data_IF_264597841181
#
_entry.id   IF_264597841181
#
_cell.length_a   1.000
_cell.length_b   1.000
_cell.length_c   1.000
_cell.angle_alpha   90.00
_cell.angle_beta   90.00
_cell.angle_gamma   90.00
#
_symmetry.space_group_name_H-M   'P 1'
#
loop_
_entity.id
_entity.type
_entity.pdbx_description
1 polymer ?
#
# COMPACT_ATOMS: atom_id res chain seq x y z
N UNK A 1 5.13 28.11 7.26
CA UNK A 1 5.39 27.52 5.90
C UNK A 1 6.95 27.38 5.88
N UNK A 2 7.55 26.47 5.57
CA UNK A 2 9.28 25.60 5.56
C UNK A 2 9.27 24.67 5.39
N UNK A 3 8.06 23.73 6.00
CA UNK A 3 8.98 21.79 6.92
C UNK A 3 9.54 21.04 5.55
N UNK A 4 9.54 21.64 4.19
CA UNK A 4 10.29 20.88 3.21
C UNK A 4 11.67 21.25 2.38
N UNK A 5 11.60 22.64 2.57
CA UNK A 5 12.72 22.88 1.93
C UNK A 5 14.30 22.99 2.59
N UNK A 6 14.21 22.25 4.20
CA UNK A 6 15.36 22.66 4.71
C UNK A 6 15.90 20.86 4.15
N UNK A 7 15.17 19.93 4.07
CA UNK A 7 15.62 18.73 3.40
C UNK A 7 15.93 18.32 2.22
N UNK A 8 15.65 19.26 1.05
CA UNK A 8 15.77 19.28 -0.42
C UNK A 8 17.55 19.16 -0.44
N UNK A 9 18.02 19.57 0.14
CA UNK A 9 19.56 19.19 0.07
C UNK A 9 20.77 18.21 0.64
N UNK A 10 19.29 16.89 0.87
CA UNK A 10 19.86 15.55 0.74
C UNK A 10 19.60 14.96 -0.38
N UNK A 11 20.45 14.91 -0.95
CA UNK A 11 20.08 14.26 -2.50
C UNK A 11 19.28 12.75 -1.94
N UNK A 12 20.19 12.15 -1.10
CA UNK A 12 19.11 11.09 -1.04
C UNK A 12 18.00 10.53 -0.52
N UNK A 13 17.34 11.80 -0.14
CA UNK A 13 16.22 11.86 0.31
C UNK A 13 15.26 12.03 -1.08
N UNK A 14 16.24 13.15 -1.27
CA UNK A 14 14.93 13.82 -2.86
C UNK A 14 15.03 12.47 -4.13
N UNK A 15 15.85 12.10 -3.93
CA UNK A 15 15.71 10.60 -5.14
C UNK A 15 14.93 9.21 -4.49
N UNK A 16 14.96 9.70 -3.03
CA UNK A 16 13.68 8.77 -2.62
C UNK A 16 12.24 8.95 -2.88
N UNK A 17 12.13 10.22 -2.39
CA UNK A 17 11.11 10.92 -2.96
C UNK A 17 10.35 10.81 -3.82
N UNK A 18 11.26 11.47 -5.38
CA UNK A 18 10.55 11.11 -6.63
C UNK A 18 10.59 9.80 -7.37
N UNK A 19 11.33 8.42 -6.54
CA UNK A 19 10.85 7.34 -6.81
C UNK A 19 10.04 6.93 -6.48
N UNK A 20 9.75 7.27 -5.09
CA UNK A 20 8.38 6.69 -4.48
C UNK A 20 6.87 7.28 -5.46
N UNK A 21 7.16 8.53 -5.36
CA UNK A 21 6.01 9.41 -6.49
C UNK A 21 5.73 8.27 -7.63
N UNK A 22 6.86 8.54 -8.15
CA UNK A 22 6.55 8.13 -9.40
C UNK A 22 6.21 6.23 -10.06
N UNK A 23 6.86 5.35 -8.84
CA UNK A 23 6.18 4.32 -8.54
C UNK A 23 4.85 3.95 -8.11
N UNK A 24 4.16 5.00 -7.47
CA UNK A 24 2.99 4.85 -7.00
C UNK A 24 2.00 5.08 -8.65
N UNK A 25 1.86 5.46 -9.86
CA UNK A 25 1.49 5.25 -10.85
C UNK A 25 1.13 4.00 -11.00
N UNK A 26 2.29 3.23 -10.76
CA UNK A 26 2.19 1.86 -11.74
C UNK A 26 1.10 0.86 -10.53
N UNK A 27 1.51 1.47 -8.92
CA UNK A 27 0.95 0.21 -7.79
C UNK A 27 -0.78 1.22 -7.72
N UNK A 28 -1.11 1.83 -7.76
CA UNK A 28 -2.23 2.02 -7.31
C UNK A 28 -3.14 1.56 -8.48
N UNK A 29 -3.27 1.79 -9.69
CA UNK A 29 -4.00 0.98 -10.33
C UNK A 29 -4.16 -0.55 -10.36
N UNK A 30 -3.20 -1.27 -10.29
CA UNK A 30 -3.38 -2.17 -9.85
C UNK A 30 -4.16 -3.25 -9.11
N UNK A 31 -4.59 -2.68 -8.16
CA UNK A 31 -6.02 -3.42 -7.02
C UNK A 31 -7.29 -3.52 -8.49
N UNK A 32 -7.62 -2.63 -8.76
CA UNK A 32 -8.50 -2.87 -10.16
C UNK A 32 -9.03 -3.86 -11.14
N UNK A 33 -7.18 -3.99 -11.33
CA UNK A 33 -7.40 -4.98 -12.57
C UNK A 33 -6.90 -6.58 -11.47
N UNK A 34 -6.26 -6.60 -10.48
CA UNK A 34 -5.90 -7.85 -10.27
C UNK A 34 -6.79 -8.17 -9.07
N UNK A 35 -7.85 -7.63 -8.70
CA UNK A 35 -9.06 -8.18 -7.94
C UNK A 35 -9.88 -9.05 -8.38
N UNK A 36 -10.21 -9.04 -9.36
CA UNK A 36 -10.90 -9.45 -10.23
C UNK A 36 -10.84 -11.12 -11.31
N UNK A 37 -11.79 -11.75 -10.65
CA UNK A 37 -11.95 -13.22 -11.09
C UNK A 37 -11.91 -13.53 -12.49
N UNK A 38 -12.46 -12.74 -13.39
CA UNK A 38 -12.31 -12.50 -15.13
C UNK A 38 -10.47 -12.48 -15.43
N UNK A 39 -9.85 -12.21 -14.71
CA UNK A 39 -8.39 -12.06 -14.83
C UNK A 39 -7.47 -13.38 -14.29
N UNK A 40 -7.99 -14.01 -13.49
CA UNK A 40 -7.21 -15.01 -12.98
C UNK A 40 -6.75 -15.71 -14.20
N UNK A 41 -5.54 -16.63 -13.63
CA UNK A 41 -4.86 -17.11 -14.82
C UNK A 41 -4.19 -16.84 -16.09
N UNK A 42 -4.75 -15.64 -16.79
CA UNK A 42 -4.57 -14.59 -17.66
C UNK A 42 -2.70 -14.41 -17.32
N UNK A 43 -1.97 -14.25 -18.64
CA UNK A 43 -0.31 -13.73 -18.34
C UNK A 43 -0.44 -12.45 -17.89
N UNK A 44 -1.03 -11.46 -18.59
CA UNK A 44 -1.21 -10.40 -17.58
C UNK A 44 -1.65 -9.74 -16.58
N UNK A 45 -2.43 -10.51 -15.88
CA UNK A 45 -2.47 -10.83 -14.14
C UNK A 45 -0.96 -11.05 -13.60
N UNK A 46 -0.02 -12.51 -14.50
CA UNK A 46 1.29 -12.30 -13.49
C UNK A 46 2.39 -11.31 -14.03
N UNK A 47 2.16 -10.65 -15.39
CA UNK A 47 3.23 -9.71 -15.22
C UNK A 47 3.05 -8.87 -14.78
N UNK A 48 1.58 -7.87 -14.57
CA UNK A 48 1.44 -6.82 -13.77
C UNK A 48 1.26 -7.79 -12.35
N UNK A 49 1.24 -8.27 -11.99
CA UNK A 49 1.13 -8.79 -10.59
C UNK A 49 2.75 -8.38 -9.88
N UNK A 50 3.57 -9.53 -10.97
CA UNK A 50 4.73 -9.13 -10.52
C UNK A 50 5.41 -7.78 -10.65
N UNK A 51 5.20 -6.79 -12.17
CA UNK A 51 5.09 -5.34 -11.47
C UNK A 51 5.17 -4.69 -10.32
N UNK A 52 4.30 -4.95 -10.06
CA UNK A 52 3.58 -4.49 -8.24
C UNK A 52 4.95 -5.24 -7.62
N UNK A 53 4.77 -6.29 -7.16
CA UNK A 53 5.33 -6.90 -6.15
C UNK A 53 7.00 -6.17 -6.63
N UNK A 54 7.58 -6.18 -7.50
CA UNK A 54 9.41 -6.08 -7.92
C UNK A 54 9.22 -4.37 -7.33
N UNK A 55 8.31 -3.42 -8.28
CA UNK A 55 8.45 -2.46 -7.45
C UNK A 55 8.43 -1.87 -6.22
N UNK A 56 7.50 -2.60 -5.45
CA UNK A 56 7.24 -2.52 -4.08
C UNK A 56 8.42 -2.90 -3.32
N UNK A 57 8.56 -4.17 -3.60
CA UNK A 57 10.12 -4.62 -2.25
C UNK A 57 11.20 -4.08 -3.04
N UNK A 58 11.63 -3.54 -4.32
CA UNK A 58 12.63 -2.83 -4.18
C UNK A 58 12.95 -1.42 -3.97
N UNK A 59 12.14 -0.78 -4.78
CA UNK A 59 11.97 0.98 -4.97
C UNK A 59 10.93 1.56 -3.76
N UNK A 60 9.56 0.85 -3.95
CA UNK A 60 8.55 1.77 -3.06
C UNK A 60 8.91 1.38 -1.25
N UNK A 61 8.70 0.22 -0.52
CA UNK A 61 9.09 0.00 0.50
C UNK A 61 10.31 0.51 0.84
N UNK A 62 11.36 0.22 0.37
CA UNK A 62 12.78 0.59 0.88
C UNK A 62 12.62 2.36 0.92
N UNK A 63 12.58 2.85 -0.14
CA UNK A 63 12.31 4.33 -0.35
C UNK A 63 11.28 5.15 0.86
N UNK A 64 10.31 4.28 1.11
CA UNK A 64 9.54 4.54 2.22
C UNK A 64 9.65 4.69 3.49
N UNK A 65 10.25 3.56 3.27
CA UNK A 65 10.83 3.46 5.07
C UNK A 65 11.98 4.51 5.64
N UNK A 66 12.73 4.76 4.54
CA UNK A 66 13.97 5.89 4.66
C UNK A 66 13.12 7.27 4.77
N UNK A 67 12.18 7.63 3.80
CA UNK A 67 11.63 8.78 3.83
C UNK A 67 10.74 8.83 5.53
N UNK A 68 10.25 7.79 5.61
CA UNK A 68 9.48 7.53 7.63
C UNK A 68 10.43 8.03 8.10
N UNK A 69 12.06 7.28 8.52
CA UNK A 69 12.74 8.02 9.48
C UNK A 69 13.00 9.61 9.41
N UNK A 70 12.82 10.44 8.82
CA UNK A 70 12.67 11.58 8.47
C UNK A 70 11.69 12.32 8.48
N UNK A 71 10.54 11.67 8.98
CA UNK A 71 9.12 12.36 9.04
C UNK A 71 9.22 13.55 10.01
N UNK A 72 8.09 14.46 9.93
CA UNK A 72 8.44 16.01 10.35
C UNK A 72 7.07 15.87 11.86
N UNK A 73 6.92 14.95 12.25
CA UNK A 73 6.01 14.83 13.09
C UNK A 73 6.08 14.24 14.24
N UNK A 74 7.58 13.97 14.30
CA UNK A 74 8.05 13.72 15.89
C UNK A 74 8.33 11.97 15.59
N UNK A 75 8.94 11.59 16.83
CA UNK A 75 9.09 10.28 16.97
C UNK A 75 7.65 9.01 16.76
N UNK A 76 6.55 9.82 16.75
CA UNK A 76 4.83 9.35 16.52
C UNK A 76 4.67 8.75 14.87
N UNK A 77 5.42 10.16 14.33
CA UNK A 77 5.14 9.76 12.45
C UNK A 77 6.31 8.68 12.39
N UNK A 78 6.93 9.08 12.56
CA UNK A 78 8.46 8.60 12.03
C UNK A 78 8.03 6.59 12.67
N UNK A 79 7.44 6.48 14.10
CA UNK A 79 7.41 5.24 13.90
C UNK A 79 6.05 4.70 12.97
N UNK A 80 5.37 5.35 12.96
CA UNK A 80 4.35 4.88 12.07
C UNK A 80 4.42 4.55 10.60
N UNK A 81 5.11 5.54 9.73
CA UNK A 81 6.00 5.62 8.39
C UNK A 81 7.02 4.19 8.64
N UNK A 82 7.99 3.41 9.58
CA UNK A 82 8.64 2.81 9.38
C UNK A 82 7.76 1.60 9.18
N UNK A 83 6.74 1.20 10.60
CA UNK A 83 6.14 0.36 10.74
C UNK A 83 4.84 0.29 9.47
N UNK A 84 4.49 0.96 8.68
CA UNK A 84 3.92 1.13 7.08
C UNK A 84 4.48 0.53 6.25
N UNK A 85 6.06 0.51 6.23
CA UNK A 85 6.96 0.42 4.69
C UNK A 85 7.30 -1.13 5.53
N UNK A 86 7.48 -1.17 6.90
CA UNK A 86 7.97 -2.66 6.83
C UNK A 86 7.17 -3.62 6.76
N UNK A 87 5.62 -3.17 7.06
CA UNK A 87 4.40 -4.27 6.95
C UNK A 87 4.05 -4.15 5.53
N UNK A 88 4.38 -3.16 5.00
CA UNK A 88 4.60 -3.24 3.31
C UNK A 88 4.62 -4.03 2.37
N UNK A 89 6.46 -3.80 3.09
CA UNK A 89 7.09 -4.83 2.51
C UNK A 89 6.67 -6.36 2.89
N UNK A 90 7.01 -6.83 4.17
CA UNK A 90 6.94 -8.34 4.78
C UNK A 90 5.35 -8.44 4.34
N UNK A 91 4.58 -7.99 4.10
CA UNK A 91 2.70 -8.60 3.17
C UNK A 91 3.36 -8.79 1.76
N UNK A 92 3.89 -8.08 1.01
CA UNK A 92 4.33 -8.15 -0.37
C UNK A 92 4.71 -9.66 -0.48
N UNK A 93 5.90 -9.52 0.53
CA UNK A 93 6.92 -10.42 0.52
C UNK A 93 5.97 -11.82 0.57
N UNK A 94 5.30 -12.31 1.34
CA UNK A 94 4.72 -13.77 1.70
C UNK A 94 3.58 -13.18 0.57
N UNK A 95 2.90 -12.55 0.02
CA UNK A 95 1.98 -12.79 -1.20
C UNK A 95 2.99 -13.05 -2.55
N UNK A 96 4.65 -13.07 -2.53
CA UNK A 96 4.76 -13.50 -3.63
C UNK A 96 5.53 -14.65 -3.36
N UNK A 97 5.89 -15.03 -1.81
CA UNK A 97 6.50 -16.66 -1.43
C UNK A 97 5.30 -17.73 -1.37
N UNK A 98 4.29 -17.45 -1.16
CA UNK A 98 2.98 -18.07 -1.44
C UNK A 98 2.09 -18.26 -2.74
N UNK A 99 2.50 -17.31 -3.50
CA UNK A 99 2.58 -17.46 -5.25
C UNK A 99 3.43 -18.47 -5.58
N UNK A 100 4.76 -18.30 -5.25
CA UNK A 100 5.69 -19.32 -5.48
C UNK A 100 5.51 -20.83 -4.81
N UNK A 101 5.19 -20.90 -3.98
CA UNK A 101 4.64 -22.14 -3.28
C UNK A 101 3.52 -22.89 -3.76
N UNK A 102 2.31 -21.88 -4.71
CA UNK A 102 1.29 -22.45 -5.29
C UNK A 102 0.59 -22.51 -5.07
N UNK A 103 0.40 -21.57 -3.05
CA UNK A 103 -0.78 -22.11 -2.43
C UNK A 103 -1.51 -20.28 -3.06
N UNK A 104 -2.40 -20.28 -3.99
CA UNK A 104 -3.16 -18.99 -4.25
C UNK A 104 -3.83 -18.26 -3.92
N UNK A 105 -4.81 -18.89 -2.50
CA UNK A 105 -5.94 -18.26 -1.74
C UNK A 105 -4.92 -17.87 -0.69
N UNK A 106 -3.95 -18.13 -0.31
CA UNK A 106 -3.06 -17.13 0.84
C UNK A 106 -2.13 -16.18 0.11
N UNK A 107 -1.94 -16.66 -1.64
CA UNK A 107 -1.08 -15.21 -2.30
C UNK A 107 -2.04 -14.31 -2.33
N UNK A 108 -3.66 -14.37 -2.46
CA UNK A 108 -4.49 -13.30 -2.45
C UNK A 108 -4.91 -12.74 -1.22
N UNK A 109 -4.55 -13.30 -0.04
CA UNK A 109 -4.85 -12.77 1.38
C UNK A 109 -3.72 -11.75 1.46
N UNK A 110 -2.28 -12.58 0.86
CA UNK A 110 -1.56 -11.34 1.38
C UNK A 110 -1.30 -10.17 0.57
N UNK A 111 -1.56 -10.47 -0.93
CA UNK A 111 -2.09 -9.26 -2.18
C UNK A 111 -2.87 -8.34 -1.44
N UNK A 112 -4.24 -8.74 -0.73
CA UNK A 112 -5.02 -8.19 -0.12
C UNK A 112 -4.43 -6.83 0.81
N UNK A 113 -3.30 -7.83 1.86
CA UNK A 113 -2.98 -6.62 3.14
C UNK A 113 -1.93 -5.68 2.26
N UNK A 114 -1.40 -6.14 1.60
CA UNK A 114 -0.31 -5.52 0.72
C UNK A 114 -0.83 -4.47 -0.52
N UNK A 115 -2.30 -4.27 -1.05
CA UNK A 115 -2.68 -3.05 -1.45
C UNK A 115 -3.55 -2.68 -0.65
N UNK A 116 -3.78 -2.91 0.63
CA UNK A 116 -4.62 -1.80 1.84
C UNK A 116 -3.42 -1.28 2.18
N UNK A 117 -2.00 -1.76 2.82
CA UNK A 117 -0.88 -0.40 2.44
C UNK A 117 -0.87 0.48 1.82
N UNK A 118 -1.09 -0.21 0.52
CA UNK A 118 -0.67 0.88 -0.37
C UNK A 118 -1.65 1.72 -0.68
N UNK A 119 -3.59 2.06 -0.39
CA UNK A 119 -4.39 2.98 -0.51
C UNK A 119 -3.96 3.85 0.44
N UNK A 120 -2.84 3.04 1.56
CA UNK A 120 -3.07 4.18 3.11
C UNK A 120 -2.45 5.54 2.43
N UNK A 121 -1.12 5.08 1.21
CA UNK A 121 -1.19 7.15 0.60
C UNK A 121 -2.35 7.89 0.28
N UNK A 122 -3.36 7.10 -0.71
CA UNK A 122 -4.51 7.68 -0.73
C UNK A 122 -5.09 8.35 0.34
N UNK A 123 -5.59 7.55 1.38
CA UNK A 123 -6.36 7.36 2.49
C UNK A 123 -5.34 9.06 3.17
N UNK A 124 -3.69 8.72 3.96
CA UNK A 124 -3.21 9.69 4.07
C UNK A 124 -3.72 11.30 3.49
N UNK A 125 -3.81 11.73 1.97
CA UNK A 125 -3.69 12.33 1.61
C UNK A 125 -5.54 12.93 1.31
N UNK A 126 -6.59 12.21 1.61
CA UNK A 126 -7.61 12.35 1.90
C UNK A 126 -8.58 13.01 3.09
N UNK A 127 -7.40 12.82 4.28
CA UNK A 127 -7.72 12.91 5.41
C UNK A 127 -7.24 14.34 5.59
N UNK A 128 -6.11 14.63 4.78
CA UNK A 128 -5.28 15.86 5.12
C UNK A 128 -5.96 17.26 4.20
N UNK A 129 -6.57 16.87 3.04
CA UNK A 129 -7.16 17.64 2.10
C UNK A 129 -8.63 17.53 2.79
N UNK A 130 -8.88 16.65 4.09
CA UNK A 130 -10.14 16.90 4.45
C UNK A 130 -10.26 17.74 5.26
N UNK A 131 -9.05 18.03 5.94
CA UNK A 131 -8.54 19.04 7.15
C UNK A 131 -8.21 20.07 6.75
N UNK A 132 -7.89 20.26 5.62
CA UNK A 132 -7.67 21.61 5.07
C UNK A 132 -9.06 22.25 4.40
N UNK A 133 -9.63 21.37 3.93
CA UNK A 133 -11.06 22.09 3.34
C UNK A 133 -12.24 22.50 4.39
N UNK A 134 -11.94 21.58 5.22
CA UNK A 134 -12.96 22.15 6.74
C UNK A 134 -12.40 23.20 7.48
N UNK A 135 -11.56 23.49 7.22
CA UNK A 135 -10.65 24.44 8.12
C UNK A 135 -10.96 24.11 9.74
N UNK A 136 -10.39 22.94 9.71
CA UNK A 136 -10.69 22.84 11.21
C UNK A 136 -9.11 22.96 11.87
N UNK A 137 -9.07 23.90 12.57
CA UNK A 137 -7.91 24.56 13.58
C UNK A 137 -7.72 23.51 14.55
N UNK A 138 -6.97 22.54 13.96
CA UNK A 138 -5.79 21.75 14.91
C UNK A 138 -3.94 22.03 14.61
N UNK A 139 -3.49 22.13 15.44
CA UNK A 139 -1.84 21.93 15.37
C UNK A 139 -1.52 20.76 14.32
N UNK A 140 -0.63 21.70 13.56
CA UNK A 140 -0.72 21.26 12.12
C UNK A 140 0.27 19.71 12.40
N UNK A 141 1.22 19.76 13.37
CA UNK A 141 1.56 18.31 14.27
C UNK A 141 0.93 17.25 14.33
N UNK A 142 -0.36 17.81 14.82
CA UNK A 142 -1.73 16.50 15.74
C UNK A 142 -2.18 16.14 14.54
N UNK A 143 -2.05 16.83 13.52
CA UNK A 143 -3.30 16.76 12.18
C UNK A 143 -2.05 15.71 11.63
N UNK A 144 -0.74 16.04 11.12
CA UNK A 144 0.49 15.01 10.49
C UNK A 144 0.19 13.42 10.96
N UNK A 145 0.31 13.75 12.87
CA UNK A 145 0.64 12.35 13.41
C UNK A 145 -0.86 11.59 12.87
N UNK A 146 -2.08 11.95 13.65
CA UNK A 146 -3.14 11.58 13.62
C UNK A 146 -3.37 11.19 12.34
N UNK A 147 -3.35 12.07 11.14
CA UNK A 147 -2.95 11.28 9.43
C UNK A 147 -1.99 9.93 9.39
N UNK A 148 -0.70 9.71 9.90
CA UNK A 148 -0.04 9.19 9.94
C UNK A 148 -0.22 7.45 10.25
N UNK A 149 -1.67 7.42 11.44
CA UNK A 149 -1.80 6.15 11.66
C UNK A 149 -2.92 6.05 11.19
N UNK A 150 -4.21 7.08 11.15
CA UNK A 150 -5.17 6.76 10.26
C UNK A 150 -5.42 6.00 9.17
N UNK A 151 -4.35 6.61 8.16
CA UNK A 151 -4.09 6.36 7.15
C UNK A 151 -4.02 4.65 6.54
N UNK A 152 -2.86 4.05 7.55
CA UNK A 152 -3.31 2.66 7.20
C UNK A 152 -4.35 1.36 8.30
N UNK A 153 -3.81 1.84 9.14
CA UNK A 153 -4.37 1.11 10.39
C UNK A 153 -5.98 0.33 9.83
N UNK A 154 -7.04 1.85 9.46
CA UNK A 154 -8.70 1.11 9.23
C UNK A 154 -8.09 0.59 8.21
N UNK A 155 -7.03 0.03 7.06
CA UNK A 155 -7.25 -0.10 5.83
C UNK A 155 -6.33 -1.55 6.14
N UNK A 156 -6.08 -1.97 6.64
CA UNK A 156 -5.44 -3.39 7.38
C UNK A 156 -6.36 -3.92 8.27
N UNK A 157 -7.35 -3.48 9.33
CA UNK A 157 -8.80 -3.89 9.34
C UNK A 157 -9.59 -4.18 8.62
N UNK A 158 -9.92 -3.32 7.40
CA UNK A 158 -10.99 -3.30 6.65
C UNK A 158 -10.55 -4.91 5.47
N UNK A 159 -9.18 -4.67 5.60
CA UNK A 159 -8.78 -5.88 4.62
C UNK A 159 -8.72 -7.44 5.45
N UNK A 160 -8.55 -7.09 6.85
CA UNK A 160 -8.49 -8.46 7.77
C UNK A 160 -10.04 -9.12 7.75
N UNK A 161 -10.87 -8.01 7.97
CA UNK A 161 -12.56 -8.24 8.06
C UNK A 161 -13.01 -8.95 6.58
N UNK A 162 -12.44 -8.24 5.38
CA UNK A 162 -12.60 -8.93 3.88
C UNK A 162 -12.37 -10.50 3.90
N UNK A 163 -10.82 -10.48 4.35
CA UNK A 163 -10.55 -12.02 4.73
C UNK A 163 -10.91 -12.53 5.25
N UNK A 164 -11.47 -12.85 6.75
CA UNK A 164 -12.37 -13.03 7.08
C UNK A 164 -14.11 -13.58 6.86
N UNK A 165 -14.44 -12.87 6.47
CA UNK A 165 -15.55 -12.53 5.33
C UNK A 165 -15.46 -13.63 4.24
N UNK A 166 -14.37 -14.31 3.95
CA UNK A 166 -14.31 -15.06 2.74
C UNK A 166 -13.97 -14.37 1.84
N UNK A 167 -13.67 -13.20 1.21
CA UNK A 167 -13.84 -12.31 -0.03
C UNK A 167 -12.81 -13.36 -0.99
N UNK A 168 -11.66 -13.09 -0.59
CA UNK A 168 -10.50 -14.39 -1.40
C UNK A 168 -11.05 -15.71 -1.90
N UNK A 169 -11.64 -16.41 -0.84
CA UNK A 169 -12.25 -17.88 -1.32
C UNK A 169 -13.31 -17.53 -2.12
N UNK A 170 -14.13 -16.59 -2.08
CA UNK A 170 -15.37 -16.23 -3.12
C UNK A 170 -14.64 -16.18 -4.68
N UNK A 171 -14.07 -15.25 -4.33
CA UNK A 171 -13.24 -14.39 -5.82
C UNK A 171 -12.64 -16.05 -6.75
N UNK A 172 -12.08 -16.78 -5.71
CA UNK A 172 -11.56 -17.82 -6.48
C UNK A 172 -12.27 -18.53 -6.80
N UNK A 173 -13.30 -18.92 -6.21
CA UNK A 173 -14.38 -20.03 -6.42
C UNK A 173 -15.33 -19.48 -7.40
N UNK A 174 -15.57 -18.17 -7.66
CA UNK A 174 -16.46 -17.95 -8.77
C UNK A 174 -15.39 -17.57 -10.06
N UNK A 175 -13.93 -17.87 -10.36
CA UNK A 175 -13.15 -18.36 -11.07
C UNK A 175 -12.58 -19.51 -11.75
N UNK A 176 -13.12 -20.71 -10.44
CA UNK A 176 -13.24 -21.90 -11.10
C UNK A 176 -14.51 -21.94 -12.02
N UNK A 177 -15.76 -21.70 -11.03
CA UNK A 177 -17.13 -21.45 -11.83
C UNK A 177 -17.35 -21.18 -13.33
N UNK A 178 -16.67 -20.24 -13.60
CA UNK A 178 -16.20 -19.20 -15.43
C UNK A 178 -15.23 -20.17 -15.56
N UNK A 179 -14.45 -20.85 -15.47
CA UNK A 179 -13.22 -21.67 -16.41
C UNK A 179 -14.16 -22.97 -16.61
N UNK A 180 -14.73 -23.87 -15.80
CA UNK A 180 -15.81 -24.87 -16.31
C UNK A 180 -16.95 -24.30 -17.33
N UNK A 181 -17.22 -23.66 -16.90
CA UNK A 181 -18.47 -23.12 -18.25
C UNK A 181 -17.93 -22.43 -19.55
N UNK A 182 -16.63 -22.01 -20.15
CA UNK A 182 -16.52 -21.53 -20.70
C UNK A 182 -15.16 -22.84 -22.18
#
# INVERSE_FOLDING_TARGET
MGTKQNIYHIDYWRYSFYAHVFTSIFVLPAGFTQFNSAFFGKAWHRRLGMLYVLTVLFISAPTGFLMGLHANGGLASKASFVLLSSLWFITTLLAFTTAKKRKFIGHGEWMLYSYALTLSAITFRLIALGFDLLDIQVRPQEVYVTTAWLSWVPNIIIAHLMIKMGFIKNLFKKYLQNSETA
#
